data_IF_216455448023
#
_entry.id   IF_216455448023
#
_cell.length_a   1.000
_cell.length_b   1.000
_cell.length_c   1.000
_cell.angle_alpha   90.00
_cell.angle_beta   90.00
_cell.angle_gamma   90.00
#
_symmetry.space_group_name_H-M   'P 1'
#
loop_
_entity.id
_entity.type
_entity.pdbx_description
1 polymer ?
#
# COMPACT_ATOMS: atom_id res chain seq x y z
N UNK A 1 13.85 6.52 5.34
CA UNK A 1 14.33 5.43 6.07
C UNK A 1 12.85 4.76 6.34
N UNK A 2 11.95 3.85 5.74
CA UNK A 2 11.02 3.72 5.74
C UNK A 2 10.32 2.07 5.64
N UNK A 3 9.46 1.83 5.66
CA UNK A 3 8.72 0.31 5.66
C UNK A 3 7.44 0.46 4.82
N UNK A 4 8.02 -0.17 3.74
CA UNK A 4 7.07 -0.66 2.36
C UNK A 4 5.91 -1.47 2.43
N UNK A 5 4.89 -1.41 2.31
CA UNK A 5 3.84 -2.51 2.15
C UNK A 5 3.19 -1.83 0.66
N UNK A 6 3.38 -2.62 -0.02
CA UNK A 6 2.92 -2.35 -1.44
C UNK A 6 1.01 -2.89 -1.44
N UNK A 7 0.22 -2.46 -1.89
CA UNK A 7 -1.29 -2.78 -1.90
C UNK A 7 -1.21 -2.63 -3.24
N UNK A 8 -1.77 -3.88 -3.71
CA UNK A 8 -1.88 -4.12 -5.51
C UNK A 8 -3.29 -3.79 -5.25
N UNK A 9 -3.73 -3.12 -6.05
CA UNK A 9 -5.36 -2.76 -6.34
C UNK A 9 -5.39 -3.74 -7.83
N UNK A 10 -6.69 -4.54 -8.06
CA UNK A 10 -6.71 -5.69 -8.93
C UNK A 10 -7.87 -4.67 -9.56
N UNK A 11 -8.47 -3.94 -10.71
CA UNK A 11 -9.64 -4.47 -11.00
C UNK A 11 -10.15 -5.45 -11.65
N UNK A 12 -11.18 -5.97 -11.20
CA UNK A 12 -11.64 -7.12 -11.43
C UNK A 12 -12.90 -6.40 -12.77
N UNK A 13 -12.89 -7.57 -13.96
CA UNK A 13 -14.34 -6.54 -14.58
C UNK A 13 -15.59 -7.65 -14.15
N UNK A 14 -16.37 -6.64 -13.74
CA UNK A 14 -17.65 -6.88 -13.44
C UNK A 14 -18.56 -7.54 -14.44
N UNK A 15 -18.78 -8.93 -14.14
CA UNK A 15 -20.18 -9.33 -14.32
C UNK A 15 -20.86 -9.53 -13.50
N UNK A 16 -22.15 -9.10 -13.79
CA UNK A 16 -23.30 -8.84 -13.46
C UNK A 16 -24.07 -10.20 -13.06
N UNK A 17 -24.31 -11.60 -12.54
CA UNK A 17 -25.69 -12.08 -12.16
C UNK A 17 -25.18 -13.00 -10.71
N UNK A 18 -24.70 -12.49 -9.61
CA UNK A 18 -25.21 -13.10 -8.66
C UNK A 18 -26.24 -12.65 -7.63
N UNK A 19 -27.44 -13.11 -7.00
CA UNK A 19 -28.29 -12.92 -5.81
C UNK A 19 -26.97 -12.41 -5.06
N UNK A 20 -26.87 -10.74 -4.08
CA UNK A 20 -26.02 -11.24 -3.23
C UNK A 20 -26.28 -11.11 -2.22
N UNK A 21 -25.90 -12.33 -1.20
CA UNK A 21 -25.94 -12.44 0.19
C UNK A 21 -25.91 -11.54 1.30
N UNK A 22 -26.46 -10.26 1.33
CA UNK A 22 -25.35 -9.06 1.64
C UNK A 22 -26.39 -9.08 2.92
N UNK A 23 -27.60 -9.71 3.30
CA UNK A 23 -28.25 -9.78 5.06
C UNK A 23 -28.00 -10.03 5.76
N UNK A 24 -26.70 -11.09 6.16
CA UNK A 24 -26.18 -11.73 6.83
C UNK A 24 -24.93 -11.38 7.06
N UNK A 25 -23.93 -10.29 6.79
CA UNK A 25 -22.77 -10.25 6.47
C UNK A 25 -22.93 -8.47 8.14
N UNK A 26 -23.15 -9.46 9.28
CA UNK A 26 -22.52 -8.66 10.42
C UNK A 26 -21.32 -8.63 10.58
N UNK A 27 -20.18 -8.37 9.32
CA UNK A 27 -18.72 -8.06 9.56
C UNK A 27 -18.70 -6.89 10.32
N UNK A 28 -18.03 -6.44 11.38
CA UNK A 28 -17.50 -5.08 11.29
C UNK A 28 -16.43 -4.50 10.03
N UNK A 29 -16.86 -2.99 9.67
CA UNK A 29 -16.33 -2.76 8.30
C UNK A 29 -14.71 -2.55 8.89
N UNK A 30 -14.04 -3.44 7.72
CA UNK A 30 -12.36 -3.04 8.19
C UNK A 30 -12.39 -1.91 7.16
N UNK A 31 -11.63 -1.01 7.93
CA UNK A 31 -11.14 0.10 7.42
C UNK A 31 -9.44 0.07 7.10
N UNK A 32 -9.28 0.22 5.96
CA UNK A 32 -7.55 -0.52 5.82
C UNK A 32 -6.95 0.85 6.90
N UNK A 33 -6.97 2.39 6.88
CA UNK A 33 -6.55 3.12 7.40
C UNK A 33 -5.54 2.54 8.64
N UNK A 34 -6.77 2.03 9.39
CA UNK A 34 -7.06 1.15 10.62
C UNK A 34 -5.86 0.02 10.72
N UNK A 35 -6.12 -0.22 10.01
CA UNK A 35 -5.04 -1.01 9.70
C UNK A 35 -3.94 -1.33 9.06
N UNK A 36 -3.45 -0.88 8.23
CA UNK A 36 -2.09 -0.24 7.58
C UNK A 36 -1.40 1.11 7.98
N UNK A 37 -2.19 2.03 8.69
CA UNK A 37 -1.66 3.52 9.26
C UNK A 37 -1.63 3.30 10.45
N UNK A 38 -0.21 3.51 10.74
CA UNK A 38 -0.37 3.35 12.26
C UNK A 38 -0.49 4.78 12.94
N UNK A 39 0.41 6.30 11.89
CA UNK A 39 0.05 7.00 12.22
C UNK A 39 0.16 8.05 10.71
N UNK A 40 -1.25 8.48 11.09
CA UNK A 40 -1.49 9.19 9.89
C UNK A 40 -0.90 10.66 9.54
N UNK A 41 -0.27 11.54 10.50
CA UNK A 41 0.40 12.46 9.93
C UNK A 41 1.72 11.82 9.94
N UNK A 42 2.52 10.89 9.48
CA UNK A 42 3.81 10.67 9.50
C UNK A 42 3.46 9.83 8.09
N UNK A 43 2.32 9.14 7.95
CA UNK A 43 2.29 8.23 6.26
C UNK A 43 2.04 9.54 5.34
N UNK A 44 2.96 9.00 4.72
CA UNK A 44 2.94 9.21 3.23
C UNK A 44 2.76 8.46 1.76
N UNK A 45 1.67 8.43 1.12
CA UNK A 45 1.47 7.57 -0.28
C UNK A 45 2.61 8.29 -1.67
N UNK A 46 3.56 7.01 -2.05
CA UNK A 46 3.91 7.32 -3.12
C UNK A 46 3.46 6.25 -3.98
N UNK A 47 3.47 7.10 -5.96
CA UNK A 47 3.35 6.10 -6.90
C UNK A 47 4.54 5.29 -7.30
N UNK A 48 5.13 4.88 -7.50
CA UNK A 48 5.86 3.91 -7.97
C UNK A 48 6.35 4.06 -9.56
N UNK A 49 7.66 4.92 -9.82
CA UNK A 49 7.63 4.97 -11.10
C UNK A 49 8.79 4.25 -11.77
N UNK A 50 8.47 3.60 -12.39
CA UNK A 50 9.39 2.12 -13.40
C UNK A 50 9.62 0.78 -12.42
N UNK A 51 10.56 -0.46 -13.02
CA UNK A 51 10.00 -1.69 -12.40
C UNK A 51 11.36 -2.00 -12.01
N UNK A 52 12.00 -0.82 -11.25
CA UNK A 52 13.49 -1.32 -10.88
C UNK A 52 12.92 -2.03 -9.25
N UNK A 53 12.30 -1.95 -8.61
CA UNK A 53 12.03 -2.44 -7.21
C UNK A 53 11.25 -3.96 -7.65
N UNK A 54 11.28 -4.86 -8.90
CA UNK A 54 9.78 -5.61 -8.68
C UNK A 54 10.67 -7.06 -7.56
N UNK A 55 12.08 -7.42 -7.88
CA UNK A 55 12.79 -8.58 -7.32
C UNK A 55 12.19 -8.27 -5.68
N UNK A 56 11.64 -7.07 -5.23
CA UNK A 56 10.54 -6.30 -3.80
C UNK A 56 9.81 -6.86 -4.07
N UNK A 57 8.90 -7.04 -5.63
CA UNK A 57 7.37 -7.31 -5.62
C UNK A 57 6.49 -5.97 -5.94
N UNK A 58 7.11 -4.51 -6.36
CA UNK A 58 6.97 -3.39 -6.83
C UNK A 58 7.47 -3.18 -7.85
N UNK A 59 6.37 -2.70 -8.59
CA UNK A 59 6.03 -2.75 -10.28
C UNK A 59 5.63 -1.15 -10.14
N UNK A 60 5.99 -0.81 -11.11
CA UNK A 60 5.35 0.75 -12.07
C UNK A 60 4.04 0.73 -11.80
N UNK A 61 3.60 1.84 -11.31
CA UNK A 61 2.74 1.96 -11.10
C UNK A 61 1.57 1.39 -10.06
N UNK A 62 2.63 1.01 -8.83
CA UNK A 62 2.07 0.86 -7.75
C UNK A 62 1.93 1.82 -6.84
N UNK A 63 1.19 1.74 -6.09
CA UNK A 63 0.91 2.72 -4.48
C UNK A 63 1.76 2.53 -3.48
N UNK A 64 2.40 2.74 -2.75
CA UNK A 64 3.27 2.43 -1.71
C UNK A 64 2.91 3.05 -0.65
N UNK A 65 2.77 3.12 0.67
CA UNK A 65 2.68 3.62 2.13
C UNK A 65 3.57 3.67 3.02
N UNK A 66 3.94 4.83 3.00
CA UNK A 66 5.39 4.87 3.43
C UNK A 66 5.46 5.77 5.15
N UNK A 67 5.82 5.47 5.59
CA UNK A 67 5.90 5.34 7.23
C UNK A 67 7.23 6.30 7.49
N UNK A 68 7.23 7.53 7.79
CA UNK A 68 8.18 8.89 7.97
C UNK A 68 8.55 8.98 9.55
N UNK A 69 8.21 8.50 10.36
CA UNK A 69 8.48 8.24 11.77
C UNK A 69 9.37 7.10 12.43
N UNK A 70 9.28 6.29 11.39
CA UNK A 70 10.54 5.43 11.74
C UNK A 70 11.67 5.36 11.49
N UNK A 71 12.32 4.85 12.30
CA UNK A 71 13.83 5.11 12.01
C UNK A 71 14.19 3.69 10.90
N UNK A 72 14.25 3.18 10.23
CA UNK A 72 14.78 2.12 9.15
C UNK A 72 16.09 0.95 9.47
N UNK A 73 15.95 0.01 9.06
CA UNK A 73 16.71 -1.10 9.47
C UNK A 73 17.29 -1.50 8.81
N UNK A 74 18.59 -2.58 8.26
CA UNK A 74 18.91 -3.24 7.21
C UNK A 74 17.96 -4.11 7.00
N UNK A 75 18.01 -4.22 5.52
CA UNK A 75 16.47 -4.96 4.82
C UNK A 75 15.65 -4.44 4.98
N UNK A 76 15.31 -3.46 4.80
CA UNK A 76 14.47 -2.37 4.60
C UNK A 76 14.31 -2.03 3.27
N UNK A 77 13.30 -1.75 2.30
CA UNK A 77 13.26 -0.58 1.62
C UNK A 77 12.36 0.57 1.76
N UNK A 78 13.48 1.72 1.66
CA UNK A 78 13.47 2.61 1.64
C UNK A 78 13.36 3.76 0.91
N UNK A 79 12.20 4.94 0.44
CA UNK A 79 12.87 6.03 -0.16
C UNK A 79 13.60 7.04 0.29
N UNK A 80 14.42 7.34 -0.34
CA UNK A 80 15.49 8.39 -0.36
C UNK A 80 15.80 9.41 -1.14
N UNK A 81 15.65 10.65 -1.50
CA UNK A 81 16.40 11.36 -2.60
C UNK A 81 17.61 10.89 -2.61
N UNK A 82 18.72 11.02 -3.93
CA UNK A 82 19.72 11.08 -3.95
C UNK A 82 20.27 12.07 -4.88
N UNK A 83 20.79 13.35 -4.86
CA UNK A 83 21.16 14.39 -5.21
C UNK A 83 20.27 15.38 -5.08
N UNK A 84 19.03 15.44 -4.81
CA UNK A 84 18.31 16.47 -4.26
C UNK A 84 17.25 15.50 -5.85
N UNK A 85 17.10 14.65 -6.27
CA UNK A 85 16.04 14.21 -7.26
C UNK A 85 15.77 12.52 -6.69
#
# INVERSE_FOLDING_TARGET
>A
MLILSAVRGRTIPMVSQFPSPAQDYRGTRIDLNDVLVKDKAATLIFTVSDDSMRDAGICDGDEVLCDSSIRAQSGQVVITSIDGE
#
